data_IF_640460091956
#
_entry.id   IF_640460091956
#
_cell.length_a   1.000
_cell.length_b   1.000
_cell.length_c   1.000
_cell.angle_alpha   90.00
_cell.angle_beta   90.00
_cell.angle_gamma   90.00
#
_symmetry.space_group_name_H-M   'P 1'
#
loop_
_entity.id
_entity.type
_entity.pdbx_description
1 polymer ?
#
# COMPACT_ATOMS: atom_id res chain seq x y z
N UNK A 1 11.23 20.60 -5.42
CA UNK A 1 10.37 20.28 -4.15
C UNK A 1 8.98 20.23 -4.66
N UNK A 2 8.45 21.84 -5.43
CA UNK A 2 7.44 21.70 -5.69
C UNK A 2 6.07 20.49 -6.92
N UNK A 3 7.25 20.10 -7.56
CA UNK A 3 6.87 19.04 -8.62
C UNK A 3 6.94 17.91 -8.35
N UNK A 4 7.91 17.31 -6.99
CA UNK A 4 7.78 16.53 -6.41
C UNK A 4 6.20 15.94 -6.13
N UNK A 5 6.08 17.25 -5.08
CA UNK A 5 4.47 17.13 -4.14
C UNK A 5 2.98 17.35 -5.03
N UNK A 6 3.58 17.72 -6.43
CA UNK A 6 2.56 18.15 -7.15
C UNK A 6 2.73 16.55 -7.69
N UNK A 7 3.36 15.67 -8.50
CA UNK A 7 3.66 14.26 -8.96
C UNK A 7 2.76 13.10 -8.21
N UNK A 8 3.38 13.43 -6.34
CA UNK A 8 3.10 12.47 -5.85
C UNK A 8 1.22 12.74 -5.45
N UNK A 9 0.88 13.98 -5.09
CA UNK A 9 -0.45 14.25 -5.05
C UNK A 9 -1.50 13.83 -6.58
N UNK A 10 -1.11 13.77 -7.84
CA UNK A 10 -1.71 13.57 -8.95
C UNK A 10 -1.74 12.26 -9.07
N UNK A 11 -0.51 10.81 -7.98
CA UNK A 11 -0.48 9.58 -8.04
C UNK A 11 -1.25 9.41 -7.21
N UNK A 12 -1.36 9.77 -6.06
CA UNK A 12 -2.17 9.10 -4.69
C UNK A 12 -3.64 9.53 -5.31
N UNK A 13 -4.49 10.74 -6.05
CA UNK A 13 -5.53 10.94 -6.75
C UNK A 13 -5.85 9.59 -7.83
N UNK A 14 -4.87 9.36 -8.11
CA UNK A 14 -5.20 8.13 -9.25
C UNK A 14 -5.17 6.78 -8.94
N UNK A 15 -4.59 6.80 -7.05
CA UNK A 15 -4.68 5.43 -6.76
C UNK A 15 -6.27 5.29 -6.21
N UNK A 16 -6.33 6.19 -5.82
CA UNK A 16 -7.44 6.30 -4.81
C UNK A 16 -8.93 6.50 -6.29
N UNK A 17 -9.11 6.78 -7.15
CA UNK A 17 -9.80 7.07 -8.21
C UNK A 17 -10.05 5.95 -9.35
N UNK A 18 -8.96 4.76 -8.97
CA UNK A 18 -9.34 3.56 -9.46
C UNK A 18 -10.11 2.16 -8.50
N UNK A 19 -10.76 1.69 -8.61
CA UNK A 19 -12.10 0.75 -7.79
C UNK A 19 -10.63 -0.59 -6.99
N UNK A 20 -9.71 -1.15 -8.20
CA UNK A 20 -8.61 -1.53 -7.82
C UNK A 20 -7.93 -1.15 -6.50
N UNK A 21 -7.51 0.26 -6.39
CA UNK A 21 -6.94 0.69 -5.08
C UNK A 21 -7.37 -0.01 -4.37
N UNK A 22 -8.88 0.20 -3.86
CA UNK A 22 -9.79 -0.36 -2.98
C UNK A 22 -9.92 -1.37 -2.55
N UNK A 23 -9.79 -2.63 -3.48
CA UNK A 23 -9.96 -3.81 -4.16
C UNK A 23 -8.43 -4.60 -2.67
N UNK A 24 -7.13 -3.92 -3.25
CA UNK A 24 -6.10 -4.32 -2.97
C UNK A 24 -5.99 -4.12 -1.32
N UNK A 25 -6.92 -2.68 -0.76
CA UNK A 25 -6.54 -2.28 0.96
C UNK A 25 -7.56 -3.30 1.06
N UNK A 26 -8.91 -3.66 1.08
CA UNK A 26 -9.88 -4.50 1.60
C UNK A 26 -9.23 -5.95 1.99
N UNK A 27 -8.72 -6.19 0.95
CA UNK A 27 -7.66 -7.64 0.67
C UNK A 27 -7.03 -7.85 1.59
N UNK A 28 -6.16 -6.58 1.39
CA UNK A 28 -4.76 -6.64 2.56
C UNK A 28 -5.25 -6.88 4.21
N UNK A 29 -6.30 -5.92 3.97
CA UNK A 29 -6.92 -5.89 5.56
C UNK A 29 -7.35 -7.13 6.04
N UNK A 30 -8.12 -7.86 5.18
CA UNK A 30 -9.06 -8.61 5.54
C UNK A 30 -7.72 -10.05 5.68
N UNK A 31 -6.91 -10.09 4.79
CA UNK A 31 -5.69 -11.41 5.29
C UNK A 31 -5.07 -10.93 6.13
N UNK A 32 -4.41 -10.02 6.48
CA UNK A 32 -3.86 -9.77 7.68
C UNK A 32 -4.70 -9.98 9.08
N UNK A 33 -6.01 -10.10 9.38
CA UNK A 33 -6.81 -10.54 10.40
C UNK A 33 -7.30 -11.70 9.98
N UNK A 34 -7.05 -12.69 8.60
CA UNK A 34 -7.43 -13.71 8.55
C UNK A 34 -5.96 -14.72 9.27
N UNK A 35 -5.05 -14.54 8.84
CA UNK A 35 -3.53 -14.68 9.01
C UNK A 35 -3.25 -14.62 10.96
N UNK A 36 -3.89 -13.35 11.68
CA UNK A 36 -3.72 -13.09 12.55
C UNK A 36 -4.78 -13.99 14.00
N UNK A 37 -6.03 -13.97 12.80
CA UNK A 37 -7.19 -14.79 13.93
C UNK A 37 -7.15 -16.23 13.72
N UNK A 38 -6.84 -16.69 12.33
CA UNK A 38 -6.97 -18.48 11.90
C UNK A 38 -5.73 -18.84 11.76
N UNK A 39 -4.83 -18.43 11.17
CA UNK A 39 -3.66 -18.95 10.68
C UNK A 39 -2.99 -18.86 12.12
N UNK A 40 -2.70 -17.85 12.66
CA UNK A 40 -2.10 -17.51 13.74
C UNK A 40 -2.86 -18.49 15.03
N UNK A 41 -4.02 -19.09 15.22
CA UNK A 41 -4.44 -19.30 16.35
C UNK A 41 -4.47 -18.57 17.23
N UNK A 42 -4.64 -17.43 17.16
CA UNK A 42 -5.13 -16.09 18.28
C UNK A 42 -5.89 -17.05 19.39
N UNK A 43 -6.90 -17.34 18.60
CA UNK A 43 -8.20 -17.93 20.26
C UNK A 43 -7.74 -19.13 21.03
N UNK A 44 -6.77 -19.88 19.73
CA UNK A 44 -6.56 -21.32 21.07
C UNK A 44 -5.14 -20.66 21.96
N UNK A 45 -4.56 -20.11 21.38
CA UNK A 45 -3.69 -19.35 22.38
C UNK A 45 -4.03 -18.90 24.11
N UNK A 46 -5.12 -18.45 23.79
CA UNK A 46 -5.92 -17.81 24.97
C UNK A 46 -4.80 -16.98 25.43
N UNK A 47 -4.41 -15.94 25.04
CA UNK A 47 -3.17 -15.19 25.12
C UNK A 47 -3.30 -14.27 24.25
N UNK A 48 -3.99 -12.13 24.59
CA UNK A 48 -3.86 -11.32 23.97
C UNK A 48 -2.98 -10.75 23.56
N UNK A 49 -1.96 -11.43 22.76
CA UNK A 49 -0.49 -11.03 22.40
C UNK A 49 -0.62 -10.60 20.62
N UNK A 50 0.11 -9.60 19.97
CA UNK A 50 -0.08 -9.73 18.76
C UNK A 50 1.26 -9.94 18.16
N UNK A 51 1.56 -11.08 18.70
CA UNK A 51 2.97 -11.96 18.21
C UNK A 51 2.96 -12.49 16.68
N UNK A 52 1.37 -13.13 16.82
CA UNK A 52 0.90 -13.68 15.18
C UNK A 52 1.06 -12.20 14.13
N UNK A 53 0.26 -10.91 14.54
CA UNK A 53 0.25 -10.38 14.18
C UNK A 53 1.61 -9.72 13.37
N UNK A 54 2.36 -9.27 14.23
CA UNK A 54 4.15 -9.02 13.96
C UNK A 54 4.63 -10.16 12.61
N UNK A 55 4.42 -11.47 13.06
CA UNK A 55 5.06 -12.46 12.59
C UNK A 55 4.69 -12.59 10.84
N UNK A 56 2.86 -12.39 11.10
CA UNK A 56 2.90 -12.73 9.44
C UNK A 56 2.88 -11.03 8.28
N UNK A 57 2.56 -10.22 9.32
CA UNK A 57 2.92 -8.83 8.34
C UNK A 57 3.72 -8.74 7.44
N UNK A 58 4.91 -8.78 7.70
CA UNK A 58 5.89 -8.83 6.98
C UNK A 58 6.07 -9.60 5.37
N UNK A 59 5.33 -10.95 5.55
CA UNK A 59 5.35 -11.82 4.45
C UNK A 59 4.19 -11.39 3.62
N UNK A 60 2.78 -10.74 3.72
CA UNK A 60 1.89 -9.76 3.65
C UNK A 60 2.42 -9.02 2.60
N UNK A 61 3.10 -7.99 3.33
CA UNK A 61 3.77 -6.79 2.92
C UNK A 61 4.97 -7.50 1.99
N UNK A 62 5.67 -8.66 1.67
CA UNK A 62 6.45 -8.93 0.75
C UNK A 62 5.79 -8.56 -0.94
N UNK A 63 4.20 -9.63 -0.69
CA UNK A 63 3.35 -9.08 -1.50
C UNK A 63 2.63 -8.03 -2.12
N UNK A 64 1.99 -7.54 -1.27
CA UNK A 64 1.35 -6.17 -1.05
C UNK A 64 2.74 -4.80 -2.13
N UNK A 65 3.99 -4.46 -1.42
CA UNK A 65 3.98 -3.63 -1.66
C UNK A 65 4.37 -3.94 -3.08
N UNK A 66 4.85 -4.80 -3.59
CA UNK A 66 5.88 -4.43 -5.34
C UNK A 66 4.48 -4.87 -6.12
N UNK A 67 3.21 -5.54 -5.83
CA UNK A 67 2.15 -5.35 -6.30
C UNK A 67 1.84 -3.96 -6.69
N UNK A 68 1.67 -2.83 -5.26
CA UNK A 68 1.22 -1.51 -5.54
C UNK A 68 2.80 -0.76 -6.49
N UNK A 69 3.51 -1.10 -6.28
CA UNK A 69 4.50 -0.61 -7.37
C UNK A 69 5.01 -0.56 -8.47
N UNK A 70 4.37 -2.32 -8.64
CA UNK A 70 4.53 -2.28 -10.25
C UNK A 70 4.01 -1.80 -10.97
N UNK A 71 2.31 -1.20 -10.32
CA UNK A 71 1.09 -1.16 -10.82
C UNK A 71 0.95 0.87 -11.29
N UNK A 72 1.94 1.10 -10.81
CA UNK A 72 2.27 2.70 -10.65
C UNK A 72 3.28 2.93 -12.20
N UNK A 73 4.11 2.07 -12.43
CA UNK A 73 4.87 1.70 -13.56
C UNK A 73 3.64 1.22 -14.78
N UNK A 74 3.47 0.21 -14.58
CA UNK A 74 2.20 -0.86 -15.68
C UNK A 74 1.29 -0.32 -16.14
N UNK A 75 0.54 1.01 -15.18
CA UNK A 75 -0.39 1.76 -15.79
C UNK A 75 0.06 2.93 -16.69
N UNK A 76 1.18 3.51 -16.65
CA UNK A 76 1.51 4.02 -17.23
C UNK A 76 2.21 3.39 -18.77
N UNK A 77 2.46 2.79 -18.61
CA UNK A 77 3.40 1.77 -19.83
C UNK A 77 2.33 1.71 -20.83
N UNK A 78 0.92 1.00 -19.73
CA UNK A 78 -0.48 0.36 -20.48
C UNK A 78 -0.93 1.28 -21.58
N UNK A 79 -1.26 3.01 -20.94
CA UNK A 79 -1.72 3.94 -20.99
C UNK A 79 -1.10 4.52 -22.11
N UNK A 80 0.65 4.60 -22.31
CA UNK A 80 1.23 5.16 -23.48
C UNK A 80 1.57 6.61 -22.45
N UNK A 81 1.21 7.02 -21.43
CA UNK A 81 1.58 8.26 -20.84
C UNK A 81 2.90 8.44 -20.58
N UNK A 82 3.41 7.47 -20.65
CA UNK A 82 5.44 7.62 -20.19
C UNK A 82 5.81 8.21 -21.34
N UNK A 83 5.43 8.23 -22.23
CA UNK A 83 5.93 8.99 -23.51
C UNK A 83 5.81 10.69 -23.15
N UNK A 84 4.39 11.26 -22.92
CA UNK A 84 4.42 12.08 -22.14
C UNK A 84 4.77 12.90 -20.91
N UNK A 85 5.33 11.58 -20.04
CA UNK A 85 5.99 12.08 -18.93
C UNK A 85 7.41 12.15 -19.12
N UNK A 86 8.40 12.01 -20.01
CA UNK A 86 9.54 11.92 -20.60
C UNK A 86 9.52 13.26 -21.59
N UNK A 87 8.65 13.52 -22.42
CA UNK A 87 8.75 14.65 -23.02
C UNK A 87 8.54 16.12 -22.30
N UNK A 88 7.61 15.92 -20.82
CA UNK A 88 7.76 17.71 -19.87
C UNK A 88 8.84 17.71 -19.03
N UNK A 89 8.87 19.00 -19.19
CA UNK A 89 10.32 19.36 -18.30
C UNK A 89 10.17 18.78 -16.96
N UNK A 90 10.53 17.79 -16.84
CA UNK A 90 10.20 17.49 -15.04
C UNK A 90 11.38 16.27 -15.58
N UNK A 91 12.81 16.11 -14.12
CA UNK A 91 13.66 15.28 -13.98
C UNK A 91 13.33 14.15 -13.89
N UNK A 92 13.43 13.01 -14.29
CA UNK A 92 13.72 11.92 -13.83
C UNK A 92 13.41 11.52 -12.87
N UNK A 93 14.33 12.15 -11.74
CA UNK A 93 14.79 11.89 -10.15
C UNK A 93 13.63 12.35 -9.78
N UNK A 94 12.97 13.47 -9.99
CA UNK A 94 11.55 13.96 -9.70
C UNK A 94 10.34 13.23 -9.57
N UNK A 95 10.39 12.20 -10.68
CA UNK A 95 9.16 11.63 -11.20
C UNK A 95 9.34 10.56 -9.85
N UNK A 96 10.20 9.86 -10.04
CA UNK A 96 11.04 8.75 -9.23
C UNK A 96 10.48 9.08 -7.88
N UNK A 97 10.81 10.46 -7.12
CA UNK A 97 10.41 10.90 -6.18
C UNK A 97 9.55 10.70 -5.67
N UNK A 98 7.71 11.42 -6.53
CA UNK A 98 6.97 11.56 -6.66
C UNK A 98 6.15 10.23 -6.70
N UNK A 99 6.41 9.27 -7.53
CA UNK A 99 5.98 8.44 -7.26
C UNK A 99 6.12 7.06 -6.04
N UNK A 100 7.31 7.05 -5.91
CA UNK A 100 7.58 6.74 -4.46
C UNK A 100 7.31 7.28 -2.98
N UNK A 101 6.59 8.63 -3.17
CA UNK A 101 6.49 9.08 -1.75
C UNK A 101 4.54 8.40 -2.11
N UNK A 102 4.17 8.97 -3.01
CA UNK A 102 2.30 7.99 -3.67
C UNK A 102 2.45 6.90 -2.81
N UNK A 103 3.10 5.88 -3.33
CA UNK A 103 3.29 4.45 -3.02
C UNK A 103 3.67 4.25 -1.51
N UNK A 104 4.08 4.93 -1.05
CA UNK A 104 4.36 5.07 0.47
C UNK A 104 3.11 5.77 1.70
N UNK A 105 2.75 6.35 1.04
CA UNK A 105 1.54 7.11 1.50
C UNK A 105 0.10 5.93 1.37
N UNK A 106 0.14 5.27 0.09
CA UNK A 106 -0.86 4.59 0.35
C UNK A 106 -0.64 2.82 0.90
N UNK A 107 0.96 2.68 1.04
CA UNK A 107 1.36 1.50 2.15
C UNK A 107 0.86 2.38 3.64
N UNK A 108 1.24 3.52 3.95
CA UNK A 108 0.69 4.02 5.37
C UNK A 108 -0.80 4.33 5.60
N UNK A 109 -1.70 4.23 4.46
CA UNK A 109 -3.12 3.94 4.58
C UNK A 109 -3.71 2.61 4.49
N UNK A 110 -2.81 2.08 4.16
CA UNK A 110 -3.36 0.48 4.65
C UNK A 110 -2.78 -0.01 5.98
N UNK A 111 -1.57 0.22 6.50
CA UNK A 111 -1.20 0.51 7.62
C UNK A 111 -2.27 1.11 8.69
N UNK A 112 -2.88 2.03 8.08
CA UNK A 112 -3.74 2.71 9.19
C UNK A 112 -5.11 1.82 9.25
N UNK A 113 -5.27 1.21 8.32
CA UNK A 113 -6.53 0.72 8.56
C UNK A 113 -6.20 -0.65 9.39
N UNK A 114 -5.36 -1.37 9.38
CA UNK A 114 -4.86 -2.18 10.20
C UNK A 114 -4.88 -2.23 11.99
N UNK A 115 -5.33 -0.75 12.09
CA UNK A 115 -5.03 -0.06 13.41
C UNK A 115 -6.32 -0.86 14.24
N UNK A 116 -7.38 -0.65 13.68
CA UNK A 116 -8.39 -1.74 14.35
C UNK A 116 -7.87 -3.05 15.04
N UNK A 117 -7.66 -3.88 14.38
CA UNK A 117 -6.90 -5.21 15.43
C UNK A 117 -6.13 -5.01 16.39
N UNK A 118 -5.69 -3.70 16.47
CA UNK A 118 -4.55 -3.24 17.19
C UNK A 118 -5.46 -3.06 18.93
N UNK A 119 -6.56 -2.45 18.56
CA UNK A 119 -7.49 -1.73 19.66
C UNK A 119 -8.47 -3.28 20.09
N UNK A 120 -8.60 -4.14 19.10
CA UNK A 120 -8.97 -5.65 19.86
C UNK A 120 -8.44 -6.15 20.51
N UNK A 121 -7.24 -6.54 20.46
CA UNK A 121 -6.51 -7.66 21.07
C UNK A 121 -6.18 -6.86 22.52
N UNK A 122 -5.80 -5.46 22.37
CA UNK A 122 -5.61 -4.58 24.06
C UNK A 122 -6.56 -3.92 24.63
N UNK A 123 -7.82 -4.24 24.27
CA UNK A 123 -8.68 -3.87 25.10
C UNK A 123 -9.45 -5.41 25.20
#
# INVERSE_FOLDING_TARGET
MRNIAIIAKRELRAYFGTPLAYVFLIIFVALTGAFTFYVGNFFERGQADLRPFFAYHPWLYLLFVPAVAMRLWAEERKTGTIELLMTLPVSTWQAIAGKFLASWLFIGVALALTFPVWITVNL
#
